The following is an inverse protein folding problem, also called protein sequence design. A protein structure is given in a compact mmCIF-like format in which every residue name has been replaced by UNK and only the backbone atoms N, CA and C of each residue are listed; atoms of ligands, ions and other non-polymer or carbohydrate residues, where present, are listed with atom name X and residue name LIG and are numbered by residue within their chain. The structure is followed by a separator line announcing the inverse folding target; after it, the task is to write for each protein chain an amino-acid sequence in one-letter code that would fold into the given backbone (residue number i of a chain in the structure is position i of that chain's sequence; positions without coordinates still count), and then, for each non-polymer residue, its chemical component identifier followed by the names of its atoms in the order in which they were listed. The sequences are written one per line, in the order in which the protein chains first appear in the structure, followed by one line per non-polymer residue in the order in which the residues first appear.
data_IF_672030976222
#
_entry.id   IF_672030976222
#
_cell.length_a   1.000
_cell.length_b   1.000
_cell.length_c   1.000
_cell.angle_alpha   90.00
_cell.angle_beta   90.00
_cell.angle_gamma   90.00
#
_symmetry.space_group_name_H-M   'P 1'
#
loop_
_entity.id
_entity.type
_entity.pdbx_description
1 polymer ?
#
# COMPACT_ATOMS: atom_id res chain seq x y z
N UNK A 1 -24.51 -15.20 4.12
CA UNK A 1 -23.03 -15.58 3.33
C UNK A 1 -23.67 -14.95 1.54
N UNK A 2 -22.18 -13.84 1.08
CA UNK A 2 -22.48 -13.43 -0.27
C UNK A 2 -21.82 -14.93 -1.02
N UNK A 3 -22.44 -14.65 -2.29
CA UNK A 3 -21.73 -15.69 -3.09
C UNK A 3 -21.55 -14.60 -4.44
N UNK A 4 -20.72 -14.90 -5.03
CA UNK A 4 -19.87 -14.62 -6.29
C UNK A 4 -19.87 -15.81 -7.28
N UNK A 5 -20.75 -15.32 -8.30
CA UNK A 5 -20.64 -16.71 -9.35
C UNK A 5 -21.23 -15.78 -10.96
N UNK A 6 -20.97 -16.93 -12.01
CA UNK A 6 -21.26 -16.23 -13.32
C UNK A 6 -19.81 -15.62 -13.77
N UNK A 7 -18.84 -16.12 -13.63
CA UNK A 7 -17.38 -15.02 -14.08
C UNK A 7 -16.06 -15.64 -13.56
N UNK A 8 -15.32 -15.14 -14.16
CA UNK A 8 -14.17 -15.94 -13.75
C UNK A 8 -13.31 -15.38 -11.77
N UNK A 9 -12.57 -16.22 -11.63
CA UNK A 9 -11.86 -15.90 -10.09
C UNK A 9 -10.53 -16.57 -10.00
N UNK A 10 -9.40 -15.11 -10.50
CA UNK A 10 -8.33 -15.23 -9.76
C UNK A 10 -7.62 -15.09 -8.48
N UNK A 11 -7.14 -16.59 -8.02
CA UNK A 11 -6.79 -16.40 -6.42
C UNK A 11 -5.73 -16.50 -6.54
N UNK A 12 -5.00 -16.04 -7.05
CA UNK A 12 -3.53 -15.71 -6.69
C UNK A 12 -2.74 -16.91 -5.65
N UNK A 13 -3.44 -18.51 -5.43
CA UNK A 13 -3.15 -19.53 -4.70
C UNK A 13 -2.20 -19.95 -5.79
N UNK A 14 -0.89 -19.93 -5.42
CA UNK A 14 0.14 -20.42 -6.73
C UNK A 14 -0.26 -20.08 -8.28
N UNK A 15 -1.01 -19.66 -9.01
CA UNK A 15 -1.28 -19.59 -10.13
C UNK A 15 -1.84 -18.15 -10.59
N UNK A 16 -1.50 -17.66 -11.66
CA UNK A 16 -2.21 -16.42 -11.94
C UNK A 16 -3.12 -16.18 -13.24
N UNK A 17 -3.91 -17.69 -13.48
CA UNK A 17 -4.46 -18.00 -14.63
C UNK A 17 -5.90 -18.17 -13.28
N UNK A 18 -6.79 -16.97 -14.18
CA UNK A 18 -8.36 -17.21 -13.75
C UNK A 18 -9.14 -18.60 -14.07
N UNK A 19 -10.25 -19.00 -13.46
CA UNK A 19 -10.58 -20.19 -13.24
C UNK A 19 -11.98 -20.12 -12.88
N UNK A 20 -12.98 -20.54 -14.17
CA UNK A 20 -14.65 -20.52 -13.92
C UNK A 20 -15.15 -20.84 -12.60
N UNK A 21 -14.92 -20.46 -11.37
CA UNK A 21 -15.35 -20.88 -10.12
C UNK A 21 -16.07 -20.17 -9.39
N UNK A 22 -16.94 -20.49 -8.25
CA UNK A 22 -17.44 -19.61 -7.46
C UNK A 22 -16.62 -19.05 -6.01
N UNK A 23 -16.97 -17.85 -5.64
CA UNK A 23 -16.81 -17.78 -4.25
C UNK A 23 -17.20 -17.16 -3.27
N UNK A 24 -18.17 -18.05 -2.22
CA UNK A 24 -18.21 -17.48 -1.12
C UNK A 24 -18.25 -16.82 0.28
N UNK A 25 -18.56 -15.81 0.68
CA UNK A 25 -17.89 -15.33 1.81
C UNK A 25 -18.96 -15.23 2.75
N UNK A 26 -18.73 -16.02 4.48
CA UNK A 26 -19.24 -15.30 5.64
C UNK A 26 -18.55 -14.54 6.47
N UNK A 27 -19.74 -13.69 6.40
CA UNK A 27 -18.71 -12.20 7.46
C UNK A 27 -17.55 -12.14 6.72
N UNK A 28 -16.30 -11.54 7.30
CA UNK A 28 -15.50 -11.37 6.64
C UNK A 28 -14.34 -12.49 6.23
N UNK A 29 -14.76 -13.79 6.22
CA UNK A 29 -14.17 -14.79 5.80
C UNK A 29 -14.31 -15.14 4.67
N UNK A 30 -13.43 -16.12 3.86
CA UNK A 30 -13.88 -16.31 2.47
C UNK A 30 -14.04 -18.07 2.90
N UNK A 31 -15.52 -18.04 3.11
CA UNK A 31 -16.20 -19.64 2.90
C UNK A 31 -15.91 -20.59 2.23
N UNK A 32 -15.98 -20.39 0.74
CA UNK A 32 -16.05 -21.50 -0.47
C UNK A 32 -15.34 -21.02 -1.45
N UNK A 33 -14.39 -21.56 -1.97
CA UNK A 33 -13.77 -21.47 -3.46
C UNK A 33 -14.08 -23.02 -4.39
N UNK A 34 -14.61 -22.73 -5.69
CA UNK A 34 -14.41 -24.20 -6.11
C UNK A 34 -15.85 -23.76 -6.99
N UNK A 35 -16.00 -25.71 -7.52
CA UNK A 35 -17.81 -25.44 -8.28
C UNK A 35 -18.80 -26.45 -7.41
N UNK A 36 -19.56 -25.47 -6.68
CA UNK A 36 -20.42 -26.21 -5.60
C UNK A 36 -21.20 -27.26 -6.36
N UNK A 37 -21.48 -28.19 -6.20
CA UNK A 37 -22.41 -28.82 -6.14
C UNK A 37 -23.90 -28.89 -5.72
N UNK A 38 -25.13 -29.79 -6.38
CA UNK A 38 -26.48 -29.20 -6.58
C UNK A 38 -26.94 -29.35 -4.82
N UNK A 39 -26.19 -30.00 -4.23
CA UNK A 39 -26.73 -30.45 -2.79
C UNK A 39 -25.87 -29.51 -1.71
N UNK A 40 -24.86 -28.86 -2.61
CA UNK A 40 -24.59 -27.77 -1.38
C UNK A 40 -24.94 -26.28 -1.46
N UNK A 41 -25.49 -26.32 -2.77
CA UNK A 41 -26.31 -25.18 -3.10
C UNK A 41 -27.25 -25.09 -2.50
N UNK A 42 -28.18 -25.96 -2.12
CA UNK A 42 -29.46 -26.31 -1.64
C UNK A 42 -29.68 -26.32 -0.51
N UNK A 43 -28.51 -26.58 0.47
CA UNK A 43 -28.04 -27.18 1.62
C UNK A 43 -27.53 -25.09 2.03
N UNK A 44 -27.32 -23.76 1.28
CA UNK A 44 -26.69 -23.31 1.67
C UNK A 44 -27.69 -21.90 1.52
N UNK A 45 -27.96 -20.97 2.34
CA UNK A 45 -28.61 -19.82 2.17
C UNK A 45 -27.57 -18.78 2.01
N UNK A 46 -28.12 -17.81 1.34
CA UNK A 46 -27.19 -16.53 0.86
C UNK A 46 -28.17 -15.33 1.45
N UNK A 47 -27.67 -14.29 1.93
CA UNK A 47 -28.09 -13.12 2.00
C UNK A 47 -28.32 -12.48 0.60
N UNK A 48 -26.66 -12.44 -0.24
CA UNK A 48 -26.49 -11.64 -1.57
C UNK A 48 -26.26 -12.81 -2.28
N UNK A 49 -26.31 -12.40 -3.83
CA UNK A 49 -26.05 -13.21 -4.70
C UNK A 49 -25.36 -12.04 -5.76
N UNK A 50 -24.04 -12.04 -6.30
CA UNK A 50 -23.86 -11.12 -7.04
C UNK A 50 -23.14 -12.36 -7.90
N UNK A 51 -23.75 -11.57 -9.34
CA UNK A 51 -23.61 -11.89 -10.76
C UNK A 51 -22.54 -11.29 -11.08
N UNK A 52 -20.88 -11.80 -11.69
CA UNK A 52 -19.73 -11.22 -12.09
C UNK A 52 -20.28 -10.74 -13.38
N UNK A 53 -21.36 -11.29 -14.32
CA UNK A 53 -21.61 -10.91 -15.77
C UNK A 53 -20.27 -10.91 -16.44
N UNK A 54 -19.52 -11.94 -16.04
CA UNK A 54 -18.59 -12.27 -16.81
C UNK A 54 -17.11 -11.84 -16.65
N UNK A 55 -17.43 -10.84 -15.79
CA UNK A 55 -16.09 -10.23 -15.34
C UNK A 55 -15.33 -10.88 -14.15
N UNK A 56 -14.46 -10.86 -13.49
CA UNK A 56 -13.39 -11.31 -12.89
C UNK A 56 -12.68 -11.15 -11.28
N UNK A 57 -13.38 -11.99 -10.31
CA UNK A 57 -13.16 -11.77 -9.02
C UNK A 57 -11.71 -12.13 -8.44
N UNK A 58 -10.97 -11.13 -7.78
CA UNK A 58 -9.30 -11.58 -7.38
C UNK A 58 -8.97 -10.19 -6.07
N UNK A 59 -8.00 -11.04 -5.43
CA UNK A 59 -7.89 -10.26 -4.33
C UNK A 59 -7.47 -8.84 -4.75
N UNK A 60 -8.15 -7.95 -4.13
CA UNK A 60 -7.83 -6.37 -3.60
C UNK A 60 -6.49 -5.98 -3.88
N UNK A 61 -6.06 -5.07 -4.64
CA UNK A 61 -4.47 -4.36 -4.46
C UNK A 61 -4.55 -4.06 -2.44
N UNK A 62 -3.61 -4.09 -2.39
CA UNK A 62 -2.73 -3.29 -0.98
C UNK A 62 -1.77 -2.12 -1.33
N UNK A 63 -1.89 -1.44 -0.87
CA UNK A 63 -1.03 -0.05 -0.99
C UNK A 63 0.42 0.28 -0.07
N UNK A 64 1.21 -0.71 -0.29
CA UNK A 64 1.90 -1.11 1.21
C UNK A 64 3.01 0.05 1.47
N UNK A 65 2.64 0.99 0.93
CA UNK A 65 3.36 2.54 1.51
C UNK A 65 2.87 3.51 0.57
N UNK A 66 2.08 4.60 1.73
CA UNK A 66 1.82 5.47 1.32
C UNK A 66 1.68 6.62 2.55
N UNK A 67 1.42 8.21 2.53
CA UNK A 67 1.15 9.42 3.12
C UNK A 67 -0.76 9.71 3.04
N UNK A 68 -1.68 9.03 3.06
CA UNK A 68 -2.79 9.44 3.02
C UNK A 68 -3.63 10.76 3.17
N UNK A 69 -2.96 11.37 4.12
CA UNK A 69 -3.58 12.58 4.53
C UNK A 69 -3.18 13.51 3.32
N UNK A 70 -2.44 13.55 2.93
CA UNK A 70 -1.67 14.33 1.83
C UNK A 70 -2.52 14.52 0.95
N UNK A 71 -3.47 14.42 0.96
CA UNK A 71 -4.52 14.38 -0.28
C UNK A 71 -4.39 16.07 -0.85
N UNK A 72 -4.88 17.07 0.60
CA UNK A 72 -4.39 18.64 0.18
C UNK A 72 -3.12 19.01 0.04
N UNK A 73 -2.36 18.13 -0.56
CA UNK A 73 -0.70 18.65 -1.13
C UNK A 73 -0.88 17.92 -2.47
N UNK A 74 -1.83 17.57 -3.00
CA UNK A 74 -2.72 16.96 -4.43
C UNK A 74 -2.05 18.16 -5.74
N UNK A 75 -0.97 18.53 -6.08
CA UNK A 75 -0.75 19.41 -7.28
C UNK A 75 -0.16 21.12 -6.86
N UNK A 76 -0.07 20.60 -5.29
CA UNK A 76 0.41 22.14 -4.38
C UNK A 76 1.79 22.51 -5.11
N UNK A 77 3.03 21.63 -4.96
CA UNK A 77 4.28 21.77 -5.11
C UNK A 77 4.94 20.96 -5.87
N UNK A 78 4.50 20.95 -7.26
CA UNK A 78 4.80 19.93 -8.35
C UNK A 78 6.07 20.95 -8.64
N UNK A 79 6.89 19.74 -9.79
CA UNK A 79 7.92 20.09 -10.32
C UNK A 79 9.31 20.56 -9.30
N UNK A 80 9.42 20.19 -8.29
CA UNK A 80 10.80 20.01 -7.31
C UNK A 80 10.89 19.44 -7.29
N UNK A 81 12.52 19.05 -6.52
CA UNK A 81 13.43 18.52 -6.47
C UNK A 81 13.12 18.12 -4.70
N UNK A 82 13.15 16.75 -4.65
CA UNK A 82 12.76 15.94 -2.46
C UNK A 82 12.74 17.09 -2.41
N UNK A 83 14.29 17.40 -1.90
CA UNK A 83 14.22 18.10 -0.61
C UNK A 83 14.36 19.24 -0.66
N UNK A 84 14.02 19.94 -1.34
CA UNK A 84 13.86 21.86 -1.55
C UNK A 84 11.76 21.40 -1.48
N UNK A 85 11.55 20.04 -2.27
CA UNK A 85 9.93 20.31 -2.04
C UNK A 85 9.57 19.76 -0.45
N UNK A 86 10.61 18.97 0.58
CA UNK A 86 10.01 18.24 1.36
C UNK A 86 10.48 19.78 2.33
N UNK A 87 10.88 20.59 2.65
CA UNK A 87 11.49 21.52 3.48
C UNK A 87 11.17 23.02 3.49
N UNK A 88 10.49 22.78 2.33
CA UNK A 88 10.13 24.42 1.44
C UNK A 88 8.47 24.70 1.67
N UNK A 89 7.81 23.27 1.26
CA UNK A 89 6.78 23.26 0.49
C UNK A 89 6.09 22.10 1.60
N UNK A 90 6.01 21.44 1.94
CA UNK A 90 5.64 19.70 2.31
C UNK A 90 5.47 19.96 3.97
N UNK A 91 6.53 19.92 4.39
CA UNK A 91 6.57 20.37 6.17
C UNK A 91 6.36 21.19 6.77
N UNK A 92 6.04 22.75 6.02
CA UNK A 92 5.58 24.09 6.82
C UNK A 92 3.75 23.89 6.60
N UNK A 93 3.70 23.40 5.92
CA UNK A 93 2.19 23.27 5.85
C UNK A 93 1.40 22.11 6.25
N UNK A 94 2.38 21.01 6.91
CA UNK A 94 1.76 20.04 7.33
C UNK A 94 1.74 20.01 8.89
N UNK A 95 2.66 21.04 9.39
CA UNK A 95 3.05 21.85 10.87
C UNK A 95 1.93 22.70 11.13
N UNK A 96 0.86 22.81 10.35
CA UNK A 96 -0.51 23.50 10.52
C UNK A 96 -1.39 22.80 10.72
N UNK A 97 -1.61 21.28 10.27
CA UNK A 97 -2.33 20.46 9.93
C UNK A 97 -3.60 20.16 11.45
N UNK A 98 -4.13 20.17 11.73
CA UNK A 98 -5.00 19.64 12.96
C UNK A 98 -5.80 18.31 12.73
N UNK A 99 -6.21 17.57 13.94
CA UNK A 99 -7.05 16.41 13.73
C UNK A 99 -8.32 16.33 12.72
N UNK A 100 -8.45 17.41 12.81
CA UNK A 100 -9.78 17.37 11.68
C UNK A 100 -9.46 17.58 10.35
N UNK A 101 -8.83 18.17 10.26
CA UNK A 101 -7.80 18.23 8.78
C UNK A 101 -7.37 16.75 8.37
N UNK A 102 -6.80 15.85 9.27
CA UNK A 102 -6.51 14.52 8.96
C UNK A 102 -7.28 13.45 8.82
N UNK A 103 -8.37 13.84 9.67
CA UNK A 103 -9.33 13.27 9.65
C UNK A 103 -10.42 13.58 8.09
N UNK A 104 -10.39 14.75 7.39
CA UNK A 104 -10.95 14.69 6.19
C UNK A 104 -9.88 13.99 5.07
N UNK A 105 -9.23 14.69 4.98
CA UNK A 105 -8.30 14.43 3.84
C UNK A 105 -7.77 13.07 4.02
N UNK A 106 -8.00 11.94 5.15
CA UNK A 106 -7.66 10.54 5.00
C UNK A 106 -9.01 10.28 4.16
N UNK A 107 -10.56 10.63 4.69
CA UNK A 107 -11.42 10.10 3.97
C UNK A 107 -11.48 10.78 2.54
N UNK A 108 -10.71 11.27 2.08
CA UNK A 108 -11.14 11.88 0.89
C UNK A 108 -9.68 10.84 -0.12
N UNK A 109 -9.05 10.18 0.19
CA UNK A 109 -8.15 8.98 0.41
C UNK A 109 -8.72 8.04 0.00
N UNK A 110 -9.14 7.68 1.03
CA UNK A 110 -9.98 6.63 0.96
C UNK A 110 -11.46 5.93 -0.02
N UNK A 111 -11.85 7.49 -0.58
CA UNK A 111 -12.70 7.24 -1.63
C UNK A 111 -11.70 6.79 -2.97
N UNK A 112 -10.50 7.51 -3.52
CA UNK A 112 -9.79 6.89 -4.13
C UNK A 112 -9.27 5.35 -3.91
N UNK A 113 -9.20 5.04 -3.02
CA UNK A 113 -8.72 3.55 -3.05
C UNK A 113 -9.40 3.08 -3.51
N UNK A 114 -10.66 3.16 -2.51
CA UNK A 114 -12.10 2.22 -2.62
C UNK A 114 -12.40 2.19 -4.32
N UNK A 115 -12.36 2.74 -4.81
CA UNK A 115 -12.66 3.72 -6.37
C UNK A 115 -11.33 2.70 -7.06
N UNK A 116 -10.58 2.20 -6.89
CA UNK A 116 -9.24 1.96 -7.45
C UNK A 116 -8.87 0.04 -6.93
N UNK A 117 -10.21 -0.29 -6.12
CA UNK A 117 -9.63 -1.17 -5.80
C UNK A 117 -8.88 -1.67 -4.84
N UNK A 118 -8.18 -0.76 -3.94
CA UNK A 118 -7.37 -1.19 -2.58
C UNK A 118 -8.57 -1.49 -1.39
N UNK A 119 -7.78 -1.93 -0.48
CA UNK A 119 -8.37 -2.51 0.22
C UNK A 119 -7.61 -1.92 1.63
N UNK A 120 -6.11 -1.86 1.79
CA UNK A 120 -5.30 -1.69 2.61
C UNK A 120 -4.49 -0.55 2.31
N UNK A 121 -4.29 0.28 3.06
CA UNK A 121 -3.25 1.12 3.18
C UNK A 121 -1.61 0.65 4.55
N UNK A 122 -0.91 0.93 3.84
CA UNK A 122 0.67 1.00 5.01
C UNK A 122 1.04 2.57 4.96
N UNK A 123 0.41 2.87 5.98
CA UNK A 123 0.62 4.66 6.05
C UNK A 123 1.44 4.88 7.14
N UNK A 124 2.34 5.81 6.65
CA UNK A 124 3.19 6.54 7.33
C UNK A 124 2.51 8.20 7.95
N UNK A 125 1.75 8.50 9.08
CA UNK A 125 1.34 9.80 9.16
C UNK A 125 1.38 9.98 10.90
N UNK A 126 0.92 11.25 11.16
CA UNK A 126 0.68 11.55 12.44
C UNK A 126 -0.65 11.85 12.58
N UNK A 127 -0.77 12.68 14.04
CA UNK A 127 -2.17 12.89 13.94
C UNK A 127 -3.26 11.98 14.06
N UNK A 128 -2.76 10.68 14.76
CA UNK A 128 -3.37 9.19 14.50
C UNK A 128 -4.35 8.81 14.79
N UNK A 129 -5.29 9.83 16.28
CA UNK A 129 -6.35 9.26 16.20
C UNK A 129 -7.08 9.92 15.14
N UNK A 130 -7.08 10.89 14.73
CA UNK A 130 -8.25 11.16 13.84
C UNK A 130 -8.30 10.39 12.59
N UNK A 131 -7.16 9.84 12.57
CA UNK A 131 -6.72 9.43 11.47
C UNK A 131 -7.35 7.75 11.00
N UNK A 132 -7.06 6.92 12.35
CA UNK A 132 -7.50 6.04 13.05
C UNK A 132 -9.32 6.05 12.64
N UNK A 133 -9.93 6.85 13.51
CA UNK A 133 -11.13 7.34 13.64
C UNK A 133 -11.71 7.11 11.87
N UNK A 134 -11.20 8.01 10.93
CA UNK A 134 -11.62 8.05 9.87
C UNK A 134 -11.16 6.70 9.03
N UNK A 135 -10.71 5.71 9.17
CA UNK A 135 -10.50 4.85 8.32
C UNK A 135 -11.51 3.39 9.20
N UNK A 136 -11.47 3.56 11.00
CA UNK A 136 -12.44 2.62 11.00
C UNK A 136 -13.68 2.61 10.77
N UNK A 137 -14.10 4.34 10.88
CA UNK A 137 -15.34 4.60 10.51
C UNK A 137 -15.58 4.27 9.11
N UNK A 138 -14.64 4.30 7.98
CA UNK A 138 -14.89 4.06 6.63
C UNK A 138 -15.21 2.57 6.48
N UNK A 139 -14.91 1.60 7.42
CA UNK A 139 -14.66 0.24 6.77
C UNK A 139 -13.42 0.16 6.40
N UNK A 140 -12.09 0.67 6.49
CA UNK A 140 -11.07 0.88 5.55
C UNK A 140 -9.95 -0.08 6.57
N UNK A 141 -9.26 -0.86 5.61
CA UNK A 141 -7.65 -1.40 6.63
C UNK A 141 -6.93 -0.99 6.77
N UNK A 142 -6.28 -0.48 7.38
CA UNK A 142 -4.93 0.07 7.55
C UNK A 142 -3.67 -0.07 8.54
N UNK A 143 -2.44 -0.38 8.17
CA UNK A 143 -1.32 -0.12 8.76
C UNK A 143 -0.82 1.09 8.85
N UNK A 144 -1.30 1.42 10.46
CA UNK A 144 0.01 2.29 10.37
C UNK A 144 1.76 1.85 10.70
N UNK A 145 2.48 3.09 10.04
CA UNK A 145 4.24 3.02 10.32
C UNK A 145 4.06 4.04 11.20
N UNK A 146 5.11 4.07 11.86
CA UNK A 146 5.58 5.87 13.31
C UNK A 146 6.55 6.37 12.25
N UNK A 147 5.98 7.00 12.02
CA UNK A 147 6.69 8.56 11.62
C UNK A 147 7.53 9.68 12.22
N UNK A 148 8.55 8.80 13.46
CA UNK A 148 9.10 10.12 13.86
C UNK A 148 10.37 10.07 13.50
N UNK A 149 10.94 11.23 13.78
CA UNK A 149 11.91 12.15 12.84
C UNK A 149 12.44 13.26 14.22
N UNK A 150 13.72 13.23 13.92
CA UNK A 150 14.04 14.40 15.03
C UNK A 150 13.61 16.01 15.02
N UNK A 151 13.35 15.82 16.32
CA UNK A 151 13.77 17.43 16.33
C UNK A 151 11.86 17.52 16.63
N UNK A 152 11.33 16.65 16.28
CA UNK A 152 9.75 16.22 16.46
C UNK A 152 9.12 15.60 17.23
N UNK A 153 9.51 14.27 17.46
CA UNK A 153 9.09 12.81 17.81
C UNK A 153 10.05 12.39 18.28
N UNK A 154 10.24 11.28 19.47
CA UNK A 154 10.94 10.62 20.02
C UNK A 154 10.56 9.49 20.01
N UNK A 155 11.89 8.12 20.68
CA UNK A 155 11.09 6.71 20.33
C UNK A 155 10.49 6.21 21.56
N UNK A 156 9.81 7.26 22.46
CA UNK A 156 8.84 7.07 23.92
C UNK A 156 7.37 7.31 23.05
N UNK A 157 7.33 8.45 22.10
CA UNK A 157 6.19 8.80 21.38
C UNK A 157 6.00 7.66 20.52
N UNK A 158 6.98 7.05 19.73
CA UNK A 158 6.49 5.73 18.92
C UNK A 158 5.90 4.67 19.72
N UNK A 159 6.48 4.27 20.91
CA UNK A 159 5.82 2.99 22.08
C UNK A 159 4.86 3.50 22.35
N UNK A 160 4.65 4.70 22.88
CA UNK A 160 3.43 5.01 23.50
C UNK A 160 1.79 4.87 22.26
N UNK A 161 2.40 5.11 20.72
CA UNK A 161 1.58 4.57 20.04
C UNK A 161 1.25 3.70 19.70
N UNK A 162 2.50 2.73 19.42
CA UNK A 162 2.40 1.24 19.14
C UNK A 162 1.91 1.11 20.01
N UNK A 163 2.08 0.59 21.70
CA UNK A 163 1.17 0.28 22.18
C UNK A 163 -0.34 0.63 22.16
N UNK A 164 -0.93 1.93 21.71
CA UNK A 164 -2.16 2.06 21.56
C UNK A 164 -2.85 1.66 20.65
N UNK A 165 -1.96 2.07 19.78
CA UNK A 165 -3.24 1.66 18.21
C UNK A 165 -2.33 0.19 17.74
N UNK A 166 -1.95 -0.42 18.25
CA UNK A 166 -1.42 -1.86 17.38
C UNK A 166 -2.24 -3.02 18.00
N UNK A 167 -3.74 -3.26 17.03
CA UNK A 167 -4.57 -4.14 17.18
C UNK A 167 -5.75 -3.84 18.00
N UNK A 168 -5.47 -1.93 18.04
CA UNK A 168 -7.00 -1.45 18.64
C UNK A 168 -8.48 -1.73 18.20
N UNK A 169 -7.95 -2.49 16.97
CA UNK A 169 -9.45 -2.59 15.92
C UNK A 169 -9.06 -3.51 15.15
N UNK A 170 -10.02 -4.70 14.56
CA UNK A 170 -9.67 -5.56 13.46
C UNK A 170 -9.05 -5.30 12.19
N UNK A 171 -9.24 -3.90 12.21
CA UNK A 171 -8.94 -2.83 10.82
C UNK A 171 -7.36 -2.11 10.94
N UNK A 172 -7.16 -2.66 12.11
CA UNK A 172 -6.12 -0.95 12.29
C UNK A 172 -4.92 -2.11 13.02
N UNK A 173 -3.90 -1.85 12.73
CA UNK A 173 -2.52 -2.53 13.05
C UNK A 173 -1.40 -1.30 13.20
N UNK A 174 -0.49 -1.87 13.83
CA UNK A 174 0.96 -0.47 13.71
C UNK A 174 2.23 -1.29 13.80
N UNK A 175 3.15 -1.01 13.25
CA UNK A 175 4.48 -1.15 13.03
C UNK A 175 5.44 -0.06 13.21
N UNK A 176 6.15 -0.84 14.20
CA UNK A 176 7.59 0.27 14.42
C UNK A 176 7.76 0.90 12.90
N UNK A 177 8.42 2.18 13.29
CA UNK A 177 9.05 3.18 11.95
C UNK A 177 9.70 4.26 12.39
N UNK A 178 10.09 5.01 11.32
CA UNK A 178 10.90 6.19 11.16
C UNK A 178 10.48 6.94 9.94
N UNK A 179 10.74 8.07 10.10
CA UNK A 179 11.14 8.59 8.54
C UNK A 179 12.06 8.53 7.26
N UNK A 180 13.14 8.50 8.13
CA UNK A 180 14.58 7.81 7.16
C UNK A 180 15.81 8.48 8.24
N UNK A 181 16.99 8.26 7.11
CA UNK A 181 17.84 7.89 8.04
C UNK A 181 18.53 9.56 8.52
N UNK A 182 18.24 10.24 7.27
CA UNK A 182 18.79 11.76 7.09
C UNK A 182 17.82 12.50 8.31
N UNK A 183 17.26 12.38 8.23
CA UNK A 183 16.14 12.96 9.33
C UNK A 183 15.75 12.55 10.94
N UNK A 184 16.63 11.26 10.52
CA UNK A 184 16.83 10.90 12.49
C UNK A 184 18.27 10.85 12.86
N UNK A 185 18.44 11.44 14.42
CA UNK A 185 19.38 11.58 15.01
C UNK A 185 20.04 9.85 14.85
N UNK A 186 21.54 9.74 14.99
CA UNK A 186 21.81 8.72 15.46
C UNK A 186 21.51 7.89 17.12
N UNK A 187 21.68 8.30 17.88
CA UNK A 187 20.55 8.21 19.11
C UNK A 187 19.04 7.79 19.42
N UNK A 188 18.26 8.19 18.14
CA UNK A 188 16.72 7.92 18.18
C UNK A 188 16.92 6.96 17.17
N UNK A 189 18.16 6.51 16.21
CA UNK A 189 18.29 4.90 15.39
C UNK A 189 18.44 3.66 16.49
N UNK A 190 18.85 4.14 17.84
CA UNK A 190 19.96 3.58 18.88
C UNK A 190 18.56 3.13 19.48
N UNK A 191 17.57 4.32 20.15
CA UNK A 191 16.15 3.74 20.63
C UNK A 191 15.33 3.24 19.56
N UNK A 192 15.19 3.05 18.52
CA UNK A 192 14.45 2.33 17.45
C UNK A 192 14.88 0.62 17.69
N UNK A 193 15.95 0.71 17.16
CA UNK A 193 16.43 -0.65 17.52
C UNK A 193 16.16 -1.28 18.76
N UNK A 194 16.53 -0.27 19.79
CA UNK A 194 15.75 -1.02 21.49
C UNK A 194 14.44 -1.38 21.27
N UNK A 195 13.83 -0.66 20.65
CA UNK A 195 11.78 -1.28 20.49
C UNK A 195 11.84 -2.19 20.00
N UNK A 196 12.63 -1.97 18.73
CA UNK A 196 12.53 -3.44 17.89
C UNK A 196 13.07 -4.96 18.77
N UNK A 197 13.96 -4.33 19.39
CA UNK A 197 14.48 -5.84 20.51
C UNK A 197 13.32 -6.14 21.19
N UNK A 198 12.70 -5.08 22.01
CA UNK A 198 11.78 -5.35 23.08
C UNK A 198 10.40 -6.23 22.88
N UNK A 199 10.52 -5.50 21.43
CA UNK A 199 8.96 -5.76 21.16
C UNK A 199 9.06 -7.18 19.88
N UNK A 200 10.13 -7.49 19.55
CA UNK A 200 10.34 -8.60 18.08
C UNK A 200 9.79 -8.01 17.37
N UNK A 201 10.03 -7.01 17.11
CA UNK A 201 8.61 -6.07 15.95
C UNK A 201 9.23 -5.59 14.65
N UNK A 202 8.81 -5.83 13.74
CA UNK A 202 9.48 -5.55 12.42
C UNK A 202 9.66 -3.49 12.22
N UNK A 203 10.40 -2.93 11.93
CA UNK A 203 10.97 -1.77 11.66
C UNK A 203 10.47 -1.69 10.09
N UNK A 204 9.77 -0.43 10.12
CA UNK A 204 9.63 0.46 8.12
C UNK A 204 10.36 1.76 8.35
N UNK A 205 10.89 2.34 6.87
CA UNK A 205 11.28 3.49 6.80
C UNK A 205 11.54 3.53 5.43
N UNK A 206 11.64 4.61 5.13
CA UNK A 206 12.49 5.27 3.59
C UNK A 206 13.72 5.09 3.77
N UNK A 207 14.07 4.19 2.37
CA UNK A 207 15.53 3.80 2.74
C UNK A 207 16.30 3.82 0.96
N UNK A 208 16.97 4.27 1.07
CA UNK A 208 18.17 4.71 -0.15
C UNK A 208 17.35 4.83 -1.19
N UNK A 209 16.40 6.34 -1.30
CA UNK A 209 15.35 6.92 -2.07
C UNK A 209 16.30 7.59 -3.25
N UNK A 210 17.64 7.98 -2.95
CA UNK A 210 17.89 9.32 -3.88
C UNK A 210 19.55 9.17 -3.47
N UNK A 211 20.13 9.24 -4.69
CA UNK A 211 21.53 8.93 -4.76
C UNK A 211 22.47 9.56 -3.63
N UNK A 212 21.88 11.11 -3.33
CA UNK A 212 21.71 11.93 -2.69
C UNK A 212 22.40 11.48 -0.63
N UNK A 213 21.46 11.09 -0.63
CA UNK A 213 20.77 10.43 0.54
C UNK A 213 22.26 9.32 1.00
N UNK A 214 22.10 7.96 0.28
CA UNK A 214 23.06 7.40 0.09
C UNK A 214 24.56 7.53 0.27
N UNK A 215 25.00 8.79 -0.43
CA UNK A 215 26.47 9.40 -0.51
C UNK A 215 26.43 10.23 0.80
N UNK A 216 25.37 11.30 1.20
CA UNK A 216 25.63 11.56 2.43
C UNK A 216 25.77 10.57 3.81
N UNK A 217 25.03 9.77 3.47
CA UNK A 217 24.60 8.46 5.00
C UNK A 217 26.54 7.75 4.92
N UNK A 218 26.78 7.22 3.32
CA UNK A 218 28.19 7.15 3.46
C UNK A 218 29.26 7.91 4.17
N UNK A 219 29.20 9.42 4.00
CA UNK A 219 30.66 10.35 4.34
C UNK A 219 30.06 10.42 5.65
N UNK A 220 29.01 10.29 6.25
CA UNK A 220 28.98 10.74 7.97
C UNK A 220 29.06 9.28 8.43
N UNK A 221 28.30 8.29 8.26
CA UNK A 221 28.43 6.79 8.80
C UNK A 221 29.70 5.69 8.17
N UNK A 222 30.18 5.99 6.96
CA UNK A 222 30.88 5.11 6.26
C UNK A 222 30.32 3.86 5.90
N UNK A 223 29.06 3.72 6.16
CA UNK A 223 27.95 2.87 5.38
C UNK A 223 26.59 3.33 4.78
N UNK A 224 26.24 2.76 4.15
CA UNK A 224 24.90 2.96 3.52
C UNK A 224 23.58 3.11 4.46
N UNK A 225 22.69 3.42 4.23
CA UNK A 225 21.23 3.67 4.80
C UNK A 225 20.80 2.11 6.05
N UNK A 226 21.04 0.84 4.69
CA UNK A 226 20.87 -0.15 5.12
C UNK A 226 21.80 -1.08 5.49
N UNK A 227 22.67 -0.67 5.67
CA UNK A 227 24.22 -1.15 6.46
C UNK A 227 23.98 -0.56 7.86
N UNK A 228 23.39 0.63 7.84
CA UNK A 228 23.72 1.73 9.15
C UNK A 228 22.34 0.34 9.80
N UNK A 229 21.20 0.37 9.55
CA UNK A 229 20.28 0.09 10.28
C UNK A 229 20.38 -1.31 10.15
N UNK A 230 21.30 -2.21 9.73
CA UNK A 230 21.91 -3.53 9.84
C UNK A 230 22.10 -3.56 10.96
N UNK A 231 23.69 -2.77 10.81
CA UNK A 231 24.44 -2.76 12.27
C UNK A 231 23.91 -2.31 13.38
N UNK A 232 22.54 -1.75 13.46
CA UNK A 232 22.33 -0.81 14.69
C UNK A 232 20.92 -1.95 14.98
N UNK A 233 20.96 -3.39 14.42
CA UNK A 233 19.63 -4.49 14.86
C UNK A 233 18.42 -3.61 14.51
N UNK A 234 18.36 -2.79 13.79
CA UNK A 234 16.92 -2.38 13.12
C UNK A 234 16.16 -3.42 12.35
N UNK A 235 16.56 -3.79 11.71
CA UNK A 235 16.22 -4.94 10.87
C UNK A 235 16.31 -6.65 11.73
N UNK A 236 16.87 -6.55 12.45
CA UNK A 236 16.75 -7.66 13.56
C UNK A 236 15.46 -8.61 13.16
N UNK A 237 14.64 -7.89 13.26
CA UNK A 237 13.07 -8.51 13.35
C UNK A 237 12.31 -8.21 11.73
N UNK A 238 13.32 -7.86 10.62
CA UNK A 238 12.52 -8.02 9.89
C UNK A 238 12.26 -6.11 9.34
N UNK A 239 11.18 -6.29 8.20
CA UNK A 239 10.46 -4.76 8.24
C UNK A 239 10.28 -4.53 6.90
N UNK A 240 10.05 -3.05 6.38
CA UNK A 240 9.82 -2.65 4.94
C UNK A 240 10.87 -1.32 4.84
N UNK A 241 12.24 -1.36 3.70
CA UNK A 241 12.33 -0.20 3.11
C UNK A 241 11.52 -0.32 2.04
N UNK A 242 11.23 1.53 2.01
CA UNK A 242 10.25 2.14 1.07
C UNK A 242 11.20 2.71 -0.14
N UNK A 243 10.96 2.94 -1.28
CA UNK A 243 11.39 3.36 -2.64
C UNK A 243 12.39 2.66 -3.01
N UNK A 244 13.43 2.31 -2.17
CA UNK A 244 14.72 1.27 -2.45
C UNK A 244 15.77 1.34 -3.57
N UNK A 245 15.20 2.90 -4.37
CA UNK A 245 16.38 2.90 -5.51
C UNK A 245 17.79 2.39 -6.14
N UNK A 246 18.71 3.17 -4.84
CA UNK A 246 19.72 3.21 -4.61
C UNK A 246 20.47 2.03 -4.17
N UNK A 247 19.97 0.67 -4.10
CA UNK A 247 20.13 -0.23 -3.09
C UNK A 247 21.36 -1.09 -3.82
N UNK A 248 22.41 -1.35 -2.96
CA UNK A 248 23.61 -1.80 -3.23
C UNK A 248 23.46 -2.82 -3.36
N UNK A 249 24.35 -4.61 -3.86
CA UNK A 249 24.40 -5.84 -4.24
C UNK A 249 24.00 -5.93 -2.29
N UNK A 250 25.24 -5.52 -1.49
CA UNK A 250 25.25 -5.83 -0.30
C UNK A 250 24.22 -5.62 0.53
N UNK A 251 23.17 -4.04 0.33
CA UNK A 251 22.42 -3.76 0.56
C UNK A 251 20.49 -4.66 0.48
N UNK A 252 20.88 -5.47 -0.70
CA UNK A 252 19.75 -6.32 -1.17
C UNK A 252 20.12 -7.60 -0.10
N UNK A 253 21.48 -8.46 -0.09
CA UNK A 253 21.88 -9.42 0.88
C UNK A 253 21.49 -9.23 2.00
N UNK A 254 21.33 -8.24 2.74
CA UNK A 254 20.65 -7.98 3.63
C UNK A 254 19.46 -7.61 4.49
N UNK A 255 18.67 -7.55 2.96
CA UNK A 255 17.28 -7.73 2.77
C UNK A 255 16.99 -8.68 2.57
N UNK A 256 17.07 -9.61 1.83
CA UNK A 256 16.88 -10.88 1.60
C UNK A 256 17.38 -11.69 3.05
N UNK A 257 18.47 -11.40 3.79
CA UNK A 257 18.74 -12.46 5.38
C UNK A 257 18.05 -12.17 6.54
N UNK A 258 17.61 -10.61 6.39
CA UNK A 258 16.63 -10.29 7.17
C UNK A 258 15.49 -10.13 7.45
N UNK A 259 14.75 -10.53 5.93
CA UNK A 259 13.69 -11.15 5.49
C UNK A 259 12.46 -9.40 5.27
N UNK A 260 13.51 -8.46 5.23
CA UNK A 260 13.01 -7.07 4.67
C UNK A 260 12.50 -7.01 3.09
N UNK A 261 11.68 -6.05 3.31
CA UNK A 261 10.36 -5.95 1.90
C UNK A 261 11.23 -4.81 1.35
N UNK A 262 11.70 -4.63 0.20
CA UNK A 262 11.40 -3.62 -1.00
C UNK A 262 10.44 -3.27 -1.43
N UNK A 263 10.12 -2.60 -0.53
CA UNK A 263 8.57 -1.04 -1.62
C UNK A 263 8.60 -0.80 -2.53
N UNK A 264 8.50 -0.41 -3.52
CA UNK A 264 8.55 0.20 -4.46
C UNK A 264 7.44 1.02 -5.21
N UNK A 265 7.88 2.36 -5.06
CA UNK A 265 7.04 3.19 -5.47
C UNK A 265 7.32 4.04 -6.71
N UNK A 266 7.10 3.56 -7.64
CA UNK A 266 7.72 3.84 -9.65
C UNK A 266 7.21 4.98 -9.71
N UNK A 267 5.57 5.41 -9.01
CA UNK A 267 4.79 6.80 -9.91
C UNK A 267 5.98 7.82 -8.72
N UNK A 268 6.15 8.03 -7.58
CA UNK A 268 6.98 8.95 -6.86
C UNK A 268 8.33 9.10 -6.79
N UNK A 269 8.39 8.04 -7.36
CA UNK A 269 10.56 7.72 -7.63
C UNK A 269 10.58 8.62 -9.33
N UNK A 270 10.23 7.93 -10.25
CA UNK A 270 9.83 8.96 -11.35
C UNK A 270 9.59 10.42 -11.65
N UNK A 271 8.28 10.60 -10.99
CA UNK A 271 8.20 12.29 -10.59
C UNK A 271 9.35 13.34 -9.62
N UNK A 272 9.72 12.75 -8.56
CA UNK A 272 11.02 13.16 -8.09
C UNK A 272 12.31 12.68 -8.68
N UNK A 273 12.20 12.25 -9.95
CA UNK A 273 13.50 11.72 -10.32
C UNK A 273 14.92 11.32 -9.63
N UNK A 274 14.39 10.34 -8.57
CA UNK A 274 14.72 9.71 -7.58
C UNK A 274 15.55 8.42 -8.48
N UNK A 275 15.04 8.01 -9.41
CA UNK A 275 15.45 6.86 -10.22
C UNK A 275 14.69 6.06 -10.49
N UNK A 276 14.98 4.83 -10.96
CA UNK A 276 14.31 3.48 -10.99
C UNK A 276 14.71 2.54 -9.99
N UNK A 277 14.51 2.13 -9.06
CA UNK A 277 14.34 1.03 -8.60
C UNK A 277 15.36 -0.47 -9.36
N UNK A 278 16.19 -1.32 -8.51
CA UNK A 278 16.84 -2.80 -9.52
C UNK A 278 16.23 -3.67 -9.07
N UNK A 279 14.83 -3.51 -9.53
CA UNK A 279 13.50 -4.69 -9.07
C UNK A 279 14.06 -6.24 -9.53
N UNK A 280 14.38 -6.13 -10.70
CA UNK A 280 14.89 -7.54 -11.12
C UNK A 280 16.03 -7.97 -10.70
N UNK A 281 16.64 -7.09 -10.26
CA UNK A 281 18.10 -7.55 -9.30
C UNK A 281 17.49 -7.70 -8.07
N UNK A 282 16.44 -7.38 -7.52
CA UNK A 282 16.05 -7.83 -6.15
C UNK A 282 15.73 -9.25 -6.26
N UNK A 283 14.94 -9.11 -7.49
CA UNK A 283 14.30 -10.49 -7.79
C UNK A 283 15.23 -11.80 -7.67
N UNK A 284 15.97 -11.52 -8.77
CA UNK A 284 17.97 -12.56 -9.11
C UNK A 284 17.85 -12.97 -7.33
N UNK A 285 18.15 -12.29 -6.34
CA UNK A 285 18.95 -12.32 -5.28
C UNK A 285 17.57 -12.56 -4.17
N UNK A 286 16.53 -12.86 -4.70
CA UNK A 286 15.60 -13.34 -3.68
C UNK A 286 15.01 -12.48 -2.44
N UNK A 287 15.27 -11.32 -2.32
CA UNK A 287 14.36 -9.90 -2.00
C UNK A 287 12.91 -10.37 -2.09
N UNK A 288 12.02 -9.95 -1.13
CA UNK A 288 10.89 -9.45 -1.29
C UNK A 288 10.25 -8.49 -1.49
N UNK A 289 9.32 -8.17 -2.36
CA UNK A 289 8.86 -7.23 -2.78
C UNK A 289 7.53 -6.51 -2.50
N UNK A 290 6.89 -5.68 -1.99
CA UNK A 290 5.83 -4.71 -2.19
C UNK A 290 5.44 -4.00 -3.03
N UNK A 291 4.40 -3.30 -3.25
CA UNK A 291 3.81 -1.77 -4.12
C UNK A 291 3.35 -0.82 -3.42
N UNK A 292 4.26 0.22 -3.45
CA UNK A 292 3.10 1.55 -2.65
C UNK A 292 3.15 2.55 -4.14
N UNK A 293 1.89 3.47 -3.67
CA UNK A 293 1.90 5.06 -4.21
C UNK A 293 2.83 5.88 -3.60
N UNK A 294 3.26 6.08 -2.64
CA UNK A 294 3.96 7.04 -1.83
C UNK A 294 2.63 7.88 -1.45
N UNK A 295 2.59 9.14 -0.84
CA UNK A 295 1.85 10.02 -1.07
C UNK A 295 1.30 10.73 -1.70
N UNK A 296 0.10 11.20 -2.06
CA UNK A 296 -0.44 11.82 -3.46
C UNK A 296 -0.03 13.54 -3.75
N UNK A 297 1.08 13.90 -2.14
CA UNK A 297 1.97 15.00 -2.85
C UNK A 297 2.87 14.50 -3.46
N UNK A 298 3.54 13.44 -3.52
CA UNK A 298 4.81 13.34 -4.39
C UNK A 298 4.42 12.51 -5.89
N UNK A 299 3.29 11.97 -5.71
CA UNK A 299 2.75 10.98 -7.00
C UNK A 299 1.38 11.88 -7.67
N UNK A 300 0.68 12.51 -6.56
CA UNK A 300 -0.49 12.86 -7.10
C UNK A 300 -1.69 11.70 -7.35
N UNK A 301 -1.28 10.58 -7.42
CA UNK A 301 -2.14 9.50 -7.51
C UNK A 301 -2.39 8.55 -6.75
N UNK A 302 -3.44 8.16 -6.14
CA UNK A 302 -3.54 6.90 -5.24
C UNK A 302 -3.44 5.72 -5.44
N UNK A 303 -3.33 5.25 -6.91
CA UNK A 303 -3.63 4.66 -8.02
C UNK A 303 -2.66 3.15 -8.45
N UNK A 304 -3.14 2.04 -8.16
CA UNK A 304 -2.58 1.06 -8.39
C UNK A 304 -2.18 0.25 -9.34
N UNK A 305 -3.24 0.77 -10.52
CA UNK A 305 -3.12 0.42 -12.06
C UNK A 305 -1.55 1.11 -12.49
N UNK A 306 -1.90 2.61 -12.17
CA UNK A 306 -0.68 3.10 -13.03
C UNK A 306 0.58 2.57 -11.94
N UNK A 307 1.12 2.48 -10.89
CA UNK A 307 2.17 1.93 -10.14
C UNK A 307 2.76 0.30 -10.65
N UNK A 308 1.58 -0.17 -11.00
CA UNK A 308 1.72 -1.87 -11.70
C UNK A 308 2.31 -1.39 -13.10
N UNK A 309 1.69 -0.75 -14.00
CA UNK A 309 2.46 -0.31 -15.00
C UNK A 309 3.50 0.58 -14.86
N UNK A 310 3.79 1.48 -14.29
CA UNK A 310 5.32 1.78 -14.47
C UNK A 310 6.18 0.64 -13.89
N UNK A 311 5.66 0.07 -12.68
CA UNK A 311 6.98 -1.09 -12.20
C UNK A 311 7.50 -2.04 -13.26
N UNK A 312 6.81 -2.75 -14.27
CA UNK A 312 6.86 -3.41 -15.18
C UNK A 312 7.68 -2.24 -16.48
N UNK A 313 7.12 -1.24 -17.02
CA UNK A 313 7.95 -0.68 -18.10
C UNK A 313 9.00 0.08 -17.70
N UNK A 314 9.05 0.76 -16.46
CA UNK A 314 11.04 0.98 -15.91
C UNK A 314 11.46 0.31 -15.86
N UNK A 315 11.38 -1.30 -15.67
CA UNK A 315 12.23 -2.39 -15.66
C UNK A 315 12.71 -2.98 -16.94
N UNK A 316 11.76 -2.72 -18.24
CA UNK A 316 11.93 -3.18 -19.08
C UNK A 316 13.04 -1.96 -19.73
N UNK A 317 12.55 -0.90 -19.40
CA UNK A 317 13.52 -0.01 -20.06
C UNK A 317 15.02 0.06 -19.32
N UNK A 318 15.26 -0.55 -18.11
CA UNK A 318 16.51 -0.32 -17.10
C UNK A 318 17.23 -1.08 -18.00
N UNK A 319 16.67 -2.50 -17.88
CA UNK A 319 17.04 -3.44 -18.18
C UNK A 319 17.60 -3.81 -19.94
N UNK A 320 17.04 -2.83 -20.86
CA UNK A 320 16.95 -2.94 -22.15
C UNK A 320 16.04 -4.01 -22.71
N UNK A 321 15.76 -4.78 -22.03
CA UNK A 321 14.75 -6.15 -22.22
C UNK A 321 13.08 -6.52 -21.97
N UNK A 322 12.46 -6.10 -23.05
CA UNK A 322 11.48 -6.07 -23.65
C UNK A 322 10.43 -7.55 -22.36
N UNK A 323 11.17 -8.55 -22.23
CA UNK A 323 11.13 -9.35 -21.10
C UNK A 323 11.13 -9.52 -19.03
N UNK A 324 12.03 -8.71 -19.31
CA UNK A 324 11.85 -8.10 -17.79
C UNK A 324 11.07 -8.29 -17.12
N UNK A 325 10.73 -8.66 -16.07
CA UNK A 325 9.56 -8.43 -14.99
C UNK A 325 8.18 -8.66 -15.76
N UNK A 326 7.88 -9.44 -15.57
CA UNK A 326 6.30 -10.19 -16.66
C UNK A 326 5.15 -9.43 -15.20
N UNK A 327 3.74 -9.61 -16.18
CA UNK A 327 2.48 -9.20 -15.91
C UNK A 327 1.85 -9.92 -14.58
N UNK A 328 2.38 -10.91 -14.51
CA UNK A 328 2.02 -12.17 -13.55
C UNK A 328 3.13 -11.75 -12.11
N UNK A 329 4.18 -11.66 -12.23
CA UNK A 329 5.05 -10.88 -11.19
C UNK A 329 4.33 -10.34 -10.63
N UNK A 330 4.02 -8.88 -11.61
CA UNK A 330 4.02 -7.31 -11.10
C UNK A 330 2.63 -7.57 -10.34
N UNK A 331 2.00 -8.50 -10.99
CA UNK A 331 0.00 -9.05 -9.97
C UNK A 331 0.41 -8.87 -8.67
N UNK A 332 0.93 -9.96 -8.64
CA UNK A 332 1.23 -10.84 -7.31
C UNK A 332 2.03 -9.66 -6.62
N UNK A 333 3.34 -9.02 -6.97
CA UNK A 333 3.67 -7.53 -6.06
C UNK A 333 2.82 -7.14 -5.44
N UNK A 334 1.91 -6.26 -6.49
CA UNK A 334 0.78 -5.07 -5.93
C UNK A 334 -0.57 -6.04 -5.33
N UNK A 335 -0.35 -7.67 -5.20
CA UNK A 335 -1.47 -8.24 -3.75
C UNK A 335 -1.01 -8.85 -3.00
N UNK A 336 -0.42 -9.64 -3.49
CA UNK A 336 0.18 -11.03 -1.81
C UNK A 336 1.52 -10.25 -1.78
N UNK A 337 2.66 -9.96 -2.19
CA UNK A 337 3.63 -8.96 -2.15
C UNK A 337 3.11 -7.96 -1.30
N UNK A 338 2.38 -7.08 -1.45
CA UNK A 338 2.45 -6.22 -0.63
C UNK A 338 1.67 -6.37 0.71
N UNK A 339 0.74 -7.27 0.71
CA UNK A 339 -0.20 -7.61 1.77
C UNK A 339 0.69 -8.39 2.82
N UNK A 340 1.99 -9.11 2.26
CA UNK A 340 2.63 -9.59 3.24
C UNK A 340 3.70 -8.48 3.39
N UNK A 341 4.12 -7.92 2.76
CA UNK A 341 5.01 -6.65 3.61
C UNK A 341 4.18 -5.69 4.59
N UNK A 342 3.23 -5.96 4.59
CA UNK A 342 2.66 -5.32 5.34
C UNK A 342 1.77 -6.12 6.67
N UNK A 343 2.14 -7.21 6.75
CA UNK A 343 2.08 -8.46 7.41
C UNK A 343 0.45 -8.86 7.32
N UNK A 344 -0.17 -8.59 6.43
CA UNK A 344 -1.34 -9.09 5.98
C UNK A 344 -2.19 -10.23 5.57
N UNK A 345 -0.76 -11.06 5.63
CA UNK A 345 -0.86 -12.41 4.89
C UNK A 345 -1.87 -12.97 4.76
N UNK A 346 -3.21 -12.73 5.68
CA UNK A 346 -4.49 -13.05 5.43
C UNK A 346 -5.03 -12.74 4.59
N UNK A 347 -4.82 -11.20 4.01
CA UNK A 347 -5.64 -10.96 3.11
C UNK A 347 -4.77 -10.85 1.49
N UNK A 348 -4.04 -11.74 1.20
CA UNK A 348 -3.01 -12.03 0.03
C UNK A 348 -3.63 -12.73 -1.01
N UNK A 349 -4.50 -13.69 -1.08
CA UNK A 349 -5.06 -14.27 -1.95
C UNK A 349 -6.51 -14.74 -1.22
N UNK A 350 -7.45 -15.36 -2.56
CA UNK A 350 -8.19 -15.91 -2.48
C UNK A 350 -8.26 -17.53 -2.41
N UNK A 351 -8.37 -17.95 -0.96
CA UNK A 351 -8.51 -19.06 0.16
C UNK A 351 -9.55 -19.33 1.14
N UNK A 352 -9.81 -20.45 1.09
CA UNK A 352 -10.73 -20.86 2.51
C UNK A 352 -10.32 -20.51 3.54
N UNK A 353 -11.13 -19.61 4.18
CA UNK A 353 -10.56 -19.37 5.70
C UNK A 353 -9.77 -18.13 5.54
N UNK A 354 -9.13 -17.27 4.29
CA UNK A 354 -8.66 -15.92 4.45
C UNK A 354 -9.42 -15.14 4.38
N UNK A 355 -9.23 -13.66 4.91
CA UNK A 355 -10.54 -12.51 4.92
C UNK A 355 -10.45 -12.34 3.49
N UNK A 356 -11.84 -11.91 3.35
CA UNK A 356 -12.84 -11.20 2.06
C UNK A 356 -12.05 -10.22 1.95
N UNK A 357 -11.39 -9.79 1.07
CA UNK A 357 -10.45 -8.22 0.79
C UNK A 357 -10.27 -8.79 -0.77
N UNK A 358 -11.46 -8.82 -1.55
CA UNK A 358 -11.77 -8.77 -2.36
C UNK A 358 -11.84 -7.66 -4.18
N UNK A 359 -12.13 -7.65 -5.33
CA UNK A 359 -12.76 -7.04 -6.10
C UNK A 359 -12.92 -7.71 -7.22
N UNK A 360 -14.22 -6.76 -7.56
CA UNK A 360 -14.45 -7.23 -9.06
C UNK A 360 -13.96 -6.34 -10.40
N UNK A 361 -13.52 -6.95 -11.45
CA UNK A 361 -13.06 -6.05 -12.37
C UNK A 361 -13.94 -6.58 -13.49
N UNK A 362 -14.16 -5.78 -14.18
CA UNK A 362 -15.55 -5.23 -15.12
C UNK A 362 -14.37 -5.69 -16.45
N UNK A 363 -14.84 -6.92 -17.00
CA UNK A 363 -14.29 -7.41 -18.13
C UNK A 363 -14.77 -6.69 -19.84
N UNK A 364 -16.01 -6.23 -19.30
CA UNK A 364 -16.68 -5.93 -20.73
C UNK A 364 -16.22 -4.47 -21.19
N UNK A 365 -15.38 -4.12 -20.85
CA UNK A 365 -14.63 -2.16 -21.29
C UNK A 365 -13.53 -2.28 -22.11
N UNK A 366 -14.23 -1.37 -22.89
CA UNK A 366 -12.89 -1.12 -24.18
C UNK A 366 -11.17 -1.70 -23.63
N UNK A 367 -10.76 -1.35 -22.64
CA UNK A 367 -9.59 -1.38 -22.36
C UNK A 367 -9.06 -2.87 -21.52
N UNK A 368 -10.01 -3.32 -21.63
CA UNK A 368 -9.68 -4.65 -21.37
C UNK A 368 -10.05 -5.99 -22.70
N UNK A 369 -10.71 -5.29 -23.58
CA UNK A 369 -10.84 -6.06 -24.91
C UNK A 369 -9.69 -5.82 -26.06
N UNK A 370 -9.51 -7.33 -26.91
CA UNK A 370 -9.95 -8.22 -26.60
C UNK A 370 -9.44 -9.09 -25.39
N UNK A 371 -9.77 -10.00 -24.55
CA UNK A 371 -9.70 -11.31 -23.62
C UNK A 371 -8.66 -12.20 -24.13
N UNK A 372 -6.97 -11.90 -24.45
CA UNK A 372 -6.10 -12.87 -25.02
C UNK A 372 -5.40 -13.81 -23.26
N UNK A 373 -5.37 -12.70 -22.76
CA UNK A 373 -4.16 -12.62 -21.41
C UNK A 373 -5.10 -11.88 -20.26
N UNK A 374 -6.18 -11.73 -19.37
CA UNK A 374 -6.74 -10.97 -18.50
C UNK A 374 -5.65 -10.45 -17.38
N UNK A 375 -4.81 -11.31 -16.92
CA UNK A 375 -3.73 -10.67 -16.29
C UNK A 375 -2.74 -9.33 -17.11
N UNK A 376 -2.55 -9.91 -18.18
CA UNK A 376 -1.69 -8.43 -19.31
C UNK A 376 -2.45 -7.65 -19.52
N UNK A 377 -3.79 -7.48 -19.45
CA UNK A 377 -4.75 -6.50 -19.81
C UNK A 377 -5.19 -5.72 -18.81
N UNK A 378 -5.09 -6.78 -17.59
CA UNK A 378 -5.15 -5.48 -16.00
C UNK A 378 -3.63 -4.72 -15.97
N UNK A 379 -2.76 -5.18 -16.15
CA UNK A 379 -1.11 -4.60 -15.67
C UNK A 379 -1.17 -3.71 -17.04
N UNK A 380 -1.11 -4.29 -18.42
CA UNK A 380 -0.84 -3.03 -19.63
C UNK A 380 -1.72 -1.92 -19.80
N UNK A 381 -3.09 -2.49 -19.71
CA UNK A 381 -4.32 -1.51 -20.17
C UNK A 381 -5.44 -0.94 -19.40
N UNK A 382 -5.25 -1.58 -18.28
CA UNK A 382 -6.22 -2.15 -17.00
C UNK A 382 -6.31 -0.20 -16.57
N UNK A 383 -7.13 0.22 -16.03
CA UNK A 383 -7.71 1.59 -14.91
C UNK A 383 -8.56 1.28 -13.77
N UNK A 384 -8.77 2.31 -13.38
CA UNK A 384 -9.79 1.88 -11.84
C UNK A 384 -11.11 1.97 -12.40
N UNK A 385 -10.94 2.38 -13.75
CA UNK A 385 -12.47 2.20 -14.74
C UNK A 385 -12.84 1.15 -14.48
N UNK A 386 -11.84 -0.18 -14.24
CA UNK A 386 -12.33 -1.50 -14.37
C UNK A 386 -12.73 -2.03 -13.28
N UNK A 387 -12.79 -0.96 -12.24
CA UNK A 387 -13.25 -1.91 -10.75
C UNK A 387 -14.92 -1.88 -10.39
N UNK A 388 -15.64 -2.36 -10.23
CA UNK A 388 -16.95 -2.19 -10.46
C UNK A 388 -17.08 -2.98 -9.02
N UNK A 389 -16.65 -3.78 -7.85
CA UNK A 389 -16.78 -3.62 -6.48
C UNK A 389 -15.32 -4.03 -6.03
N UNK A 390 -15.61 -3.15 -4.83
CA UNK A 390 -14.11 -3.46 -3.49
C UNK A 390 -14.91 -3.83 -1.89
N UNK A 391 -14.54 -4.69 -1.85
CA UNK A 391 -14.80 -5.36 -0.44
C UNK A 391 -13.82 -5.92 0.20
N UNK A 392 -13.60 -5.05 1.64
CA UNK A 392 -12.84 -5.26 2.32
C UNK A 392 -13.70 -5.65 3.92
N UNK A 393 -12.55 -6.65 4.15
CA UNK A 393 -13.36 -7.54 5.65
C UNK A 393 -14.70 -7.89 5.44
N UNK A 394 -15.26 -8.72 4.02
CA UNK A 394 -16.25 -8.95 3.80
C UNK A 394 -17.39 -7.66 3.58
N UNK A 395 -17.32 -6.52 4.15
CA UNK A 395 -17.87 -5.19 3.66
C UNK A 395 -18.04 -4.83 2.53
N UNK A 396 -18.83 -4.52 1.25
CA UNK A 396 -18.79 -4.27 0.20
C UNK A 396 -18.54 -2.15 0.54
N UNK A 397 -17.61 -1.77 0.02
CA UNK A 397 -17.63 -0.70 0.65
C UNK A 397 -17.76 0.35 -0.94
N UNK A 398 -17.53 -0.03 -1.61
CA UNK A 398 -17.54 0.75 -3.49
C UNK A 398 -18.22 -0.66 -4.01
N UNK A 399 -19.60 0.07 -4.73
CA UNK A 399 -20.06 -0.94 -6.33
C UNK A 399 -20.74 0.18 -7.27
N UNK A 400 -20.23 -0.06 -8.10
CA UNK A 400 -21.21 0.40 -9.27
C UNK A 400 -20.99 2.04 -9.25
N UNK A 401 -19.97 2.80 -8.86
CA UNK A 401 -19.75 4.35 -8.99
C UNK A 401 -20.14 5.03 -7.27
N UNK A 402 -20.93 3.75 -6.13
CA UNK A 402 -21.46 3.81 -5.00
C UNK A 402 -20.96 3.61 -3.61
N UNK A 403 -20.40 4.80 -3.01
CA UNK A 403 -19.91 4.15 -1.47
C UNK A 403 -20.61 4.04 -0.45
N UNK A 404 -19.90 3.12 0.30
CA UNK A 404 -20.47 2.97 1.24
C UNK A 404 -19.88 2.81 2.89
N UNK A 405 -19.29 3.74 2.95
CA UNK A 405 -18.17 4.27 4.41
C UNK A 405 -19.10 4.99 5.32
N UNK A 406 -20.19 5.13 5.40
CA UNK A 406 -21.13 5.77 6.67
C UNK A 406 -20.61 7.30 6.29
N UNK A 407 -19.96 7.72 4.93
CA UNK A 407 -20.45 9.58 4.95
C UNK A 407 -20.60 9.48 3.43
N UNK A 408 -21.52 10.61 3.18
CA UNK A 408 -21.85 11.30 1.60
C UNK A 408 -20.15 11.54 1.09
N UNK A 409 -19.84 11.25 -0.23
CA UNK A 409 -18.79 11.33 -1.21
C UNK A 409 -18.80 13.03 -1.19
N UNK A 410 -19.14 13.73 -1.62
CA UNK A 410 -19.83 15.31 -2.05
C UNK A 410 -19.72 15.58 -0.60
N UNK A 411 -19.78 14.93 0.31
CA UNK A 411 -19.59 16.03 1.94
C UNK A 411 -18.46 15.93 1.97
N UNK A 412 -17.26 14.79 1.69
CA UNK A 412 -16.09 14.35 1.96
C UNK A 412 -15.16 15.42 1.66
N UNK A 413 -15.70 16.07 -0.34
CA UNK A 413 -15.03 16.94 -1.29
C UNK A 413 -15.79 18.28 -0.79
N UNK A 414 -16.66 18.45 -0.03
CA UNK A 414 -16.77 19.89 0.55
C UNK A 414 -15.80 20.25 1.63
N UNK A 415 -15.85 19.11 2.67
CA UNK A 415 -14.91 19.20 3.97
C UNK A 415 -13.58 19.17 3.96
N UNK A 416 -13.14 18.73 3.05
CA UNK A 416 -11.72 18.44 2.32
C UNK A 416 -11.61 19.59 1.77
N UNK A 417 -11.91 20.73 1.33
CA UNK A 417 -12.20 21.96 0.36
C UNK A 417 -12.00 22.66 1.71
N UNK A 418 -13.36 22.74 2.66
CA UNK A 418 -13.23 23.74 4.08
C UNK A 418 -11.87 23.70 4.46
N UNK A 419 -11.75 22.43 4.87
CA UNK A 419 -10.46 22.08 5.78
C UNK A 419 -9.11 22.85 5.23
N UNK A 420 -9.16 22.64 3.39
CA UNK A 420 -7.63 23.16 2.57
C UNK A 420 -7.76 24.60 3.08
N UNK A 421 -9.16 25.67 2.51
CA UNK A 421 -8.90 27.06 2.57
C UNK A 421 -8.99 27.17 4.06
N UNK A 422 -9.23 26.61 5.10
CA UNK A 422 -8.86 26.74 6.37
C UNK A 422 -7.23 26.95 6.91
N UNK A 423 -6.54 25.83 6.48
CA UNK A 423 -5.36 25.47 6.25
C UNK A 423 -4.61 26.36 5.56
N UNK A 424 -4.94 27.17 4.73
CA UNK A 424 -4.16 28.05 3.52
C UNK A 424 -4.09 29.35 4.30
N UNK A 425 -4.89 29.54 5.52
CA UNK A 425 -4.87 30.97 6.08
C UNK A 425 -4.50 30.67 7.54
N UNK A 426 -3.77 29.81 7.98
CA UNK A 426 -2.96 29.28 9.37
C UNK A 426 -1.63 29.77 8.68
#
# INVERSE_FOLDING_TARGET
MIRFKNGSVLTLDGSCTPENIEVWTDGDKIAFVGRPDAEKLKSTSFEREIDLEGGMLMPSFKNAHTHSAMTFLRSYADDLPLQDWLFTQVFPMEAKLTGEDVYWFTKLAILEYLSGGVTASFDMYFELDDYVKANIESGFRTVLCGAVSGGRENAKVLEERYLKYNGIHPLISMRLGFHAEYTAEYGLLEDIAALAEKYKAPVSTHNSETAKEVRECIEKYGKTPTQLFDSLGIYSYGGAGFHCVHLSEEDMDIFRRRGVYAVSCPGSNSKLASGIAPITDMISRGVKLGLGTDGPASNNALDMFREMYLLTVLQKLRNSDAAALPADEVLRIACSGSAEAMGLGECDRIAVGKQADLIVIDMDVPEMQPIHNPVKNLVYSGSKRCVKLTMCAGKILWENGKFSIGEDANRIYARSAECFDKLAKR
#
